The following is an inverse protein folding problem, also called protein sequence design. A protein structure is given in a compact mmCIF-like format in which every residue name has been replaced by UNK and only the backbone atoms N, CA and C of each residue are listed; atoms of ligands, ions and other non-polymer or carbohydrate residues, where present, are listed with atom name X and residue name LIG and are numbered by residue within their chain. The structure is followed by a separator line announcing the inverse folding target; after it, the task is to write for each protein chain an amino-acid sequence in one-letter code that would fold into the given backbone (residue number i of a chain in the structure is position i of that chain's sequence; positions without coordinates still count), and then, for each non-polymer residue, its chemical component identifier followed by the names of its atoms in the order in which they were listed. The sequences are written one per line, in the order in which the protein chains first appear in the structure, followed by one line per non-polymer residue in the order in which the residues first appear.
data_IF_420635535233
#
_entry.id   IF_420635535233
#
_cell.length_a   1.000
_cell.length_b   1.000
_cell.length_c   1.000
_cell.angle_alpha   90.00
_cell.angle_beta   90.00
_cell.angle_gamma   90.00
#
_symmetry.space_group_name_H-M   'P 1'
#
loop_
_entity.id
_entity.type
_entity.pdbx_description
1 polymer ?
#
# COMPACT_ATOMS: atom_id res chain seq x y z
N UNK A 1 -14.30 7.61 -6.76
CA UNK A 1 -13.78 6.15 -6.51
C UNK A 1 -12.60 6.34 -5.95
N UNK A 2 -12.13 5.70 -4.81
CA UNK A 2 -10.97 5.25 -4.01
C UNK A 2 -10.01 4.80 -5.54
N UNK A 3 -9.11 5.43 -5.46
CA UNK A 3 -7.76 5.19 -6.20
C UNK A 3 -7.06 4.15 -6.13
N UNK A 4 -7.24 3.17 -6.58
CA UNK A 4 -6.06 1.61 -6.73
C UNK A 4 -4.78 1.91 -7.20
N UNK A 5 -4.28 1.88 -6.29
CA UNK A 5 -2.68 1.55 -6.50
C UNK A 5 -1.69 0.29 -6.63
N UNK A 6 -2.21 -0.44 -8.01
CA UNK A 6 -1.45 -1.53 -8.28
C UNK A 6 -0.14 -1.97 -7.62
N UNK A 7 0.92 -1.11 -7.56
CA UNK A 7 1.83 -1.51 -6.52
C UNK A 7 1.47 -2.17 -4.97
N UNK A 8 1.04 -1.81 -4.60
CA UNK A 8 0.72 -1.83 -2.92
C UNK A 8 -0.79 -2.57 -2.68
N UNK A 9 -1.75 -2.43 -3.42
CA UNK A 9 -2.79 -3.48 -3.37
C UNK A 9 -3.11 -4.57 -4.25
N UNK A 10 -2.27 -4.66 -5.89
CA UNK A 10 -2.01 -5.72 -6.59
C UNK A 10 -0.38 -6.62 -5.76
N UNK A 11 0.20 -5.96 -5.21
CA UNK A 11 1.56 -6.39 -4.40
C UNK A 11 2.51 -6.63 -6.20
N UNK A 12 2.34 -6.12 -6.96
CA UNK A 12 3.08 -5.84 -8.38
C UNK A 12 4.09 -4.99 -8.28
N UNK A 13 4.73 -4.85 -7.57
CA UNK A 13 5.87 -3.50 -7.51
C UNK A 13 6.88 -4.35 -8.31
N UNK A 14 7.21 -5.37 -8.54
CA UNK A 14 8.06 -5.54 -9.90
C UNK A 14 7.82 -5.06 -10.95
N UNK A 15 6.51 -5.13 -11.57
CA UNK A 15 5.92 -4.57 -12.48
C UNK A 15 5.95 -3.07 -12.86
N UNK A 16 6.71 -2.22 -12.16
CA UNK A 16 6.54 -0.19 -12.53
C UNK A 16 5.35 -0.01 -12.93
N UNK A 17 4.53 -0.59 -12.90
CA UNK A 17 2.99 0.15 -13.37
C UNK A 17 3.00 1.64 -12.43
N UNK A 18 3.02 2.71 -12.94
CA UNK A 18 2.32 4.52 -12.14
C UNK A 18 1.09 4.63 -13.26
N UNK A 19 0.33 5.12 -12.79
CA UNK A 19 -0.78 5.89 -12.52
C UNK A 19 -0.56 7.25 -12.52
N UNK A 20 -0.71 8.18 -13.23
CA UNK A 20 -0.79 9.59 -12.96
C UNK A 20 -2.45 10.32 -13.43
N UNK A 21 -2.89 10.83 -12.35
CA UNK A 21 -4.61 11.12 -12.89
C UNK A 21 -4.50 12.66 -12.70
N UNK A 22 -4.66 13.71 -13.51
CA UNK A 22 -4.90 15.20 -12.85
C UNK A 22 -6.09 15.79 -13.76
N UNK A 23 -7.30 16.45 -12.96
CA UNK A 23 -7.89 17.46 -13.68
C UNK A 23 -7.10 18.25 -14.87
N UNK A 24 -5.93 19.08 -14.57
CA UNK A 24 -5.40 19.76 -15.56
C UNK A 24 -4.81 19.14 -16.65
N UNK A 25 -5.36 19.80 -17.71
CA UNK A 25 -4.60 19.12 -18.93
C UNK A 25 -2.69 19.39 -19.14
N UNK A 26 -2.29 20.34 -18.57
CA UNK A 26 -1.31 20.88 -18.94
C UNK A 26 -0.26 19.96 -17.61
N UNK A 27 -0.78 19.73 -16.88
CA UNK A 27 0.26 18.61 -16.13
C UNK A 27 -0.04 17.42 -16.68
N UNK A 28 -1.26 16.91 -17.33
CA UNK A 28 -0.94 15.91 -18.44
C UNK A 28 -0.11 16.02 -18.88
N UNK A 29 0.19 16.75 -20.00
CA UNK A 29 0.69 17.32 -20.96
C UNK A 29 2.41 17.35 -20.83
N UNK A 30 2.48 17.31 -19.67
CA UNK A 30 3.66 17.45 -19.09
C UNK A 30 4.67 16.15 -18.37
N UNK A 31 3.48 15.00 -17.88
CA UNK A 31 3.08 13.74 -17.19
C UNK A 31 3.91 12.85 -18.44
N UNK A 32 3.20 13.32 -19.36
CA UNK A 32 3.18 12.79 -20.71
C UNK A 32 4.42 12.48 -21.51
N UNK A 33 5.04 13.79 -21.50
CA UNK A 33 6.21 14.21 -21.99
C UNK A 33 7.33 13.46 -20.55
N UNK A 34 7.48 13.44 -19.79
CA UNK A 34 8.09 12.88 -19.01
C UNK A 34 8.24 11.05 -18.69
N UNK A 35 6.77 10.51 -19.21
CA UNK A 35 6.80 9.45 -18.71
C UNK A 35 7.45 7.98 -20.00
N UNK A 36 8.21 9.27 -21.23
CA UNK A 36 9.28 8.72 -21.86
C UNK A 36 10.43 8.26 -21.24
N UNK A 37 10.66 8.69 -20.19
CA UNK A 37 11.89 8.21 -19.84
C UNK A 37 11.60 7.00 -18.91
N UNK A 38 10.60 6.05 -18.30
CA UNK A 38 10.16 5.08 -17.88
C UNK A 38 9.12 4.38 -18.30
N UNK A 39 8.65 4.16 -19.54
CA UNK A 39 7.47 3.88 -20.30
C UNK A 39 7.83 2.01 -20.08
N UNK A 40 6.40 1.64 -18.96
CA UNK A 40 6.32 -0.01 -19.04
C UNK A 40 6.17 -0.76 -20.38
N UNK A 41 6.16 -1.99 -19.71
CA UNK A 41 6.49 -2.90 -20.89
C UNK A 41 4.94 -2.66 -21.41
N UNK A 42 5.39 -2.89 -23.22
CA UNK A 42 3.72 -3.40 -23.61
C UNK A 42 3.24 -4.65 -23.37
N UNK A 43 3.94 -5.56 -23.06
CA UNK A 43 3.73 -6.81 -22.53
C UNK A 43 3.06 -7.11 -21.12
N UNK A 44 3.90 -5.93 -20.12
CA UNK A 44 2.72 -5.82 -19.19
C UNK A 44 1.82 -5.08 -19.21
N UNK A 45 1.15 -3.63 -19.84
CA UNK A 45 0.64 -2.98 -19.99
C UNK A 45 -0.73 -4.00 -20.43
N UNK A 46 -0.57 -5.30 -21.68
CA UNK A 46 -1.41 -5.40 -22.48
C UNK A 46 -1.61 -6.98 -21.28
N UNK A 47 -0.96 -7.67 -20.13
CA UNK A 47 -1.20 -8.33 -19.34
C UNK A 47 -2.22 -7.56 -17.99
N UNK A 48 -2.05 -6.42 -17.58
CA UNK A 48 -2.41 -5.69 -16.76
C UNK A 48 -3.93 -5.35 -17.34
N UNK A 49 -3.72 -4.89 -19.21
CA UNK A 49 -5.48 -4.65 -19.57
C UNK A 49 -6.61 -6.14 -19.27
N UNK A 50 -5.57 -6.98 -19.72
CA UNK A 50 -6.31 -8.08 -19.77
C UNK A 50 -7.14 -8.56 -18.11
N UNK A 51 -6.44 -8.35 -16.89
CA UNK A 51 -6.63 -8.96 -16.04
C UNK A 51 -7.18 -7.32 -15.24
N UNK A 52 -7.35 -6.39 -15.49
CA UNK A 52 -8.30 -5.29 -14.81
C UNK A 52 -9.38 -5.53 -15.58
N UNK A 53 -9.18 -5.78 -17.00
CA UNK A 53 -11.10 -5.74 -17.75
C UNK A 53 -11.96 -6.97 -16.70
N UNK A 54 -11.29 -7.83 -16.20
CA UNK A 54 -12.01 -8.92 -15.38
C UNK A 54 -13.22 -8.52 -14.04
N UNK A 55 -13.84 -7.88 -14.25
CA UNK A 55 -14.45 -7.17 -13.35
C UNK A 55 -14.97 -8.21 -12.13
N UNK A 56 -14.87 -9.90 -12.45
CA UNK A 56 -15.22 -10.86 -11.70
C UNK A 56 -14.01 -10.97 -10.51
N UNK A 57 -12.77 -10.86 -11.40
CA UNK A 57 -11.47 -11.47 -10.77
C UNK A 57 -11.15 -10.00 -9.82
N UNK A 58 -11.61 -9.12 -10.87
CA UNK A 58 -10.62 -7.50 -9.74
C UNK A 58 -11.85 -7.21 -8.41
N UNK A 59 -13.09 -7.70 -8.43
CA UNK A 59 -14.31 -7.42 -7.10
C UNK A 59 -13.49 -9.18 -6.04
N UNK A 60 -13.67 -10.14 -6.61
CA UNK A 60 -12.88 -11.37 -5.59
C UNK A 60 -11.27 -10.97 -5.48
N UNK A 61 -10.41 -10.38 -6.01
CA UNK A 61 -9.49 -9.55 -5.87
C UNK A 61 -9.33 -8.87 -4.62
N UNK A 62 -10.26 -7.71 -4.50
CA UNK A 62 -10.00 -6.88 -3.87
C UNK A 62 -10.82 -7.37 -2.42
N UNK A 63 -12.18 -7.77 -2.54
CA UNK A 63 -12.44 -8.59 -0.99
C UNK A 63 -11.47 -9.52 -0.43
N UNK A 64 -10.85 -10.50 -1.13
CA UNK A 64 -9.67 -11.29 -1.02
C UNK A 64 -8.53 -10.51 -0.31
N UNK A 65 -8.19 -9.96 -0.77
CA UNK A 65 -7.02 -9.31 -0.30
C UNK A 65 -7.05 -8.36 1.17
N UNK A 66 -8.52 -7.72 1.08
CA UNK A 66 -8.95 -6.85 2.06
C UNK A 66 -9.20 -7.75 3.43
N UNK A 67 -9.82 -9.06 3.13
CA UNK A 67 -10.16 -9.60 4.19
C UNK A 67 -8.61 -10.67 4.77
N UNK A 68 -7.66 -10.84 3.81
CA UNK A 68 -6.49 -11.55 4.28
C UNK A 68 -5.69 -10.35 5.14
N UNK A 69 -5.73 -9.16 4.05
CA UNK A 69 -5.28 -8.04 5.06
C UNK A 69 -5.53 -8.14 6.78
N UNK A 70 -6.92 -7.94 6.95
CA UNK A 70 -7.62 -7.47 8.25
C UNK A 70 -7.48 -8.99 9.21
N UNK A 71 -7.11 -9.65 8.90
CA UNK A 71 -7.25 -11.04 9.93
C UNK A 71 -5.20 -11.00 9.91
N UNK A 72 -4.51 -10.71 9.06
CA UNK A 72 -3.50 -10.64 9.45
C UNK A 72 -2.73 -8.91 10.42
N UNK A 73 -3.73 -8.40 10.04
CA UNK A 73 -3.49 -7.15 10.90
C UNK A 73 -4.11 -7.24 12.66
N UNK A 74 -5.39 -7.85 12.44
CA UNK A 74 -6.03 -8.78 13.93
C UNK A 74 -5.09 -9.53 14.21
N UNK A 75 -4.42 -10.38 13.76
CA UNK A 75 -3.71 -11.65 14.49
C UNK A 75 -2.46 -10.89 15.34
N UNK A 76 -1.89 -9.52 14.10
CA UNK A 76 -0.56 -9.22 14.70
C UNK A 76 -1.05 -8.37 16.10
N UNK A 77 -1.91 -7.12 15.85
CA UNK A 77 -2.64 -6.91 16.94
C UNK A 77 -3.02 -7.17 18.14
N UNK A 78 -3.37 -8.85 17.94
CA UNK A 78 -3.88 -9.11 19.20
C UNK A 78 -2.57 -9.65 19.68
N UNK A 79 -1.32 -9.95 18.87
CA UNK A 79 -0.24 -10.16 19.36
C UNK A 79 0.64 -9.86 20.49
N UNK A 80 0.31 -7.93 19.82
CA UNK A 80 1.25 -7.44 20.31
C UNK A 80 0.45 -6.62 22.05
N UNK A 81 -0.54 -7.06 22.18
CA UNK A 81 -1.86 -6.89 22.86
C UNK A 81 -1.64 -7.41 24.65
N UNK A 82 -1.53 -8.49 23.94
CA UNK A 82 -1.14 -9.65 24.81
C UNK A 82 0.39 -9.45 25.70
N UNK A 83 1.33 -8.66 25.12
CA UNK A 83 2.84 -8.39 25.39
C UNK A 83 2.65 -6.99 26.12
N UNK A 84 1.55 -6.34 26.47
CA UNK A 84 1.45 -5.21 26.51
C UNK A 84 1.60 -3.75 25.26
N UNK A 85 1.83 -4.05 24.41
CA UNK A 85 2.29 -3.00 23.51
C UNK A 85 0.87 -2.35 22.78
N UNK A 86 0.23 -1.29 22.81
CA UNK A 86 -0.73 -1.12 22.15
C UNK A 86 -0.46 -0.52 20.59
N UNK A 87 -1.21 -0.52 19.25
CA UNK A 87 -0.93 -0.17 18.52
C UNK A 87 -1.97 1.06 18.21
N UNK A 88 -1.91 1.88 17.54
CA UNK A 88 -2.87 2.96 16.61
C UNK A 88 -3.91 2.66 16.15
N UNK A 89 -4.75 2.68 16.22
CA UNK A 89 -6.58 1.98 15.17
C UNK A 89 -6.14 2.64 14.26
N UNK A 90 -5.23 1.58 13.42
CA UNK A 90 -5.81 1.86 11.60
C UNK A 90 -6.36 1.44 10.70
N UNK A 91 -7.21 1.33 9.97
CA UNK A 91 -8.20 1.27 8.90
C UNK A 91 -7.60 0.75 7.56
N UNK A 92 -6.43 0.95 7.10
CA UNK A 92 -5.87 0.47 5.79
C UNK A 92 -4.41 0.44 5.99
N UNK A 93 -4.06 0.20 5.31
CA UNK A 93 -2.31 -0.18 5.43
C UNK A 93 -2.00 -1.45 5.49
N UNK A 94 -0.06 -1.69 5.00
CA UNK A 94 0.37 -2.94 4.92
C UNK A 94 1.25 -2.93 6.46
N UNK A 95 0.88 -2.09 7.44
CA UNK A 95 1.84 -1.88 8.55
C UNK A 95 0.55 -1.73 9.69
N UNK A 96 1.10 -1.88 11.02
CA UNK A 96 1.03 -1.22 12.03
C UNK A 96 1.73 -0.52 12.74
N UNK A 97 0.97 0.85 13.44
CA UNK A 97 1.82 1.87 14.30
C UNK A 97 1.81 1.50 15.60
N UNK A 98 2.68 0.71 15.97
CA UNK A 98 2.69 0.60 17.56
C UNK A 98 3.14 1.24 18.49
N UNK A 99 2.60 1.35 19.97
CA UNK A 99 3.35 2.27 20.70
C UNK A 99 4.17 1.52 21.20
N UNK A 100 5.52 2.03 21.33
CA UNK A 100 6.38 1.48 22.00
C UNK A 100 6.90 2.24 22.83
N UNK A 101 6.72 3.76 23.13
CA UNK A 101 6.62 4.76 24.60
C UNK A 101 6.85 4.10 25.81
N UNK A 102 6.54 3.19 26.17
CA UNK A 102 6.65 2.36 27.30
C UNK A 102 7.49 1.66 27.46
N UNK A 103 8.55 1.39 26.60
CA UNK A 103 9.62 0.81 26.31
C UNK A 103 11.47 1.78 26.73
N UNK A 104 10.74 3.00 26.25
CA UNK A 104 11.96 3.86 26.38
C UNK A 104 11.74 4.01 28.06
N UNK A 105 13.31 4.56 28.45
CA UNK A 105 13.95 4.92 29.56
C UNK A 105 13.45 6.52 30.02
N UNK A 106 13.47 7.14 28.71
CA UNK A 106 13.63 8.72 28.55
C UNK A 106 12.38 8.99 27.36
N UNK A 107 11.84 9.81 26.95
CA UNK A 107 11.45 10.16 25.82
C UNK A 107 12.34 11.06 25.14
N UNK A 108 13.36 10.76 24.86
CA UNK A 108 14.67 11.22 24.22
C UNK A 108 15.30 10.61 23.13
N UNK A 109 15.62 11.36 22.08
CA UNK A 109 15.86 10.71 21.02
C UNK A 109 17.42 9.43 21.03
N UNK A 110 17.72 9.82 22.26
CA UNK A 110 19.34 9.09 22.01
C UNK A 110 18.78 8.24 22.72
N UNK A 111 17.57 8.15 23.68
CA UNK A 111 17.21 6.74 24.53
C UNK A 111 16.00 5.89 23.14
N UNK A 112 15.34 6.34 22.28
CA UNK A 112 14.86 5.46 21.13
C UNK A 112 16.17 4.86 19.93
N UNK A 113 17.29 5.47 20.09
CA UNK A 113 18.51 5.01 19.50
C UNK A 113 19.12 3.77 20.46
N UNK A 114 18.90 3.53 21.45
CA UNK A 114 19.64 2.42 22.17
C UNK A 114 18.64 1.31 22.21
N UNK A 115 17.51 1.29 21.54
CA UNK A 115 16.64 -0.20 21.53
C UNK A 115 17.21 -0.90 20.32
#
# INVERSE_FOLDING_TARGET
MPGIVLSKDLGVSGFRVGVVHSYNDDVVRCARKMSSFGLDSSQTQRLLSAMLSDEEFTSIFIAESTRRLCSRQKTFTSGLARVGISCLKANAGLFCWMDLRRLLREATEEAEMEL
#
